data_IF_154323693028
#
_entry.id   IF_154323693028
#
_cell.length_a   1.000
_cell.length_b   1.000
_cell.length_c   1.000
_cell.angle_alpha   90.00
_cell.angle_beta   90.00
_cell.angle_gamma   90.00
#
_symmetry.space_group_name_H-M   'P 1'
#
loop_
_entity.id
_entity.type
_entity.pdbx_description
1 polymer ?
#
# COMPACT_ATOMS: atom_id res chain seq x y z
N UNK A 1 -1.22 -4.26 -22.48
CA UNK A 1 -0.77 -2.54 -22.69
C UNK A 1 -0.85 -1.76 -23.71
N UNK A 2 -2.12 -1.22 -24.21
CA UNK A 2 -1.42 -0.47 -25.52
C UNK A 2 -1.40 1.00 -25.78
N UNK A 3 -1.68 1.48 -24.63
CA UNK A 3 -1.61 3.10 -24.60
C UNK A 3 -0.18 3.56 -23.63
N UNK A 4 0.20 4.47 -23.75
CA UNK A 4 1.30 5.09 -23.36
C UNK A 4 1.33 5.32 -21.99
N UNK A 5 2.06 4.65 -21.04
CA UNK A 5 2.18 5.16 -19.34
C UNK A 5 1.76 6.50 -19.13
N UNK A 6 0.99 7.25 -18.55
CA UNK A 6 0.65 8.62 -17.97
C UNK A 6 0.98 7.89 -16.11
N UNK A 7 1.73 9.35 -15.75
CA UNK A 7 2.46 9.66 -14.57
C UNK A 7 1.26 8.89 -13.38
N UNK A 8 -0.21 9.79 -13.55
CA UNK A 8 -0.92 8.80 -12.80
C UNK A 8 -1.41 7.41 -12.90
N UNK A 9 -0.65 6.77 -14.15
CA UNK A 9 -0.91 5.30 -13.62
C UNK A 9 -0.18 5.09 -12.38
N UNK A 10 1.29 5.34 -12.48
CA UNK A 10 2.00 4.97 -11.06
C UNK A 10 1.89 5.72 -10.07
N UNK A 11 0.63 6.38 -10.04
CA UNK A 11 0.43 7.34 -8.54
C UNK A 11 0.35 6.38 -7.78
N UNK A 12 -0.84 5.76 -7.46
CA UNK A 12 -1.20 4.20 -6.47
C UNK A 12 0.18 3.52 -5.93
N UNK A 13 1.25 3.09 -6.61
CA UNK A 13 2.34 2.23 -6.22
C UNK A 13 3.04 3.42 -5.93
N UNK A 14 3.38 4.29 -6.13
CA UNK A 14 4.25 5.39 -5.39
C UNK A 14 3.99 5.80 -4.14
N UNK A 15 2.55 6.51 -4.04
CA UNK A 15 2.40 6.47 -2.61
C UNK A 15 1.86 5.36 -1.38
N UNK A 16 2.26 4.12 -2.17
CA UNK A 16 1.98 2.78 -1.39
C UNK A 16 3.71 2.78 -0.60
N UNK A 17 4.60 2.77 -1.92
CA UNK A 17 5.90 2.56 -1.22
C UNK A 17 6.21 3.93 -0.58
N UNK A 18 6.04 5.65 -0.89
CA UNK A 18 6.20 6.56 0.22
C UNK A 18 5.58 6.34 1.57
N UNK A 19 4.84 5.78 1.85
CA UNK A 19 3.87 5.52 3.13
C UNK A 19 5.09 3.92 3.82
N UNK A 20 5.39 2.84 2.86
CA UNK A 20 5.62 1.67 3.84
C UNK A 20 6.79 2.27 3.87
N UNK A 21 7.88 3.42 3.25
CA UNK A 21 9.24 3.67 3.61
C UNK A 21 8.82 4.51 4.80
N UNK A 22 8.56 5.32 5.17
CA UNK A 22 8.69 6.11 6.33
C UNK A 22 8.12 5.52 7.65
N UNK A 23 6.71 4.47 7.72
CA UNK A 23 6.30 4.26 8.19
C UNK A 23 7.02 2.83 8.59
N UNK A 24 7.65 2.03 7.99
CA UNK A 24 8.42 0.77 8.33
C UNK A 24 9.68 0.88 8.23
N UNK A 25 10.17 0.78 6.43
CA UNK A 25 11.51 0.58 6.40
C UNK A 25 12.46 1.72 7.04
N UNK A 26 12.19 2.45 7.05
CA UNK A 26 13.65 3.66 7.64
C UNK A 26 13.15 3.52 9.28
N UNK A 27 12.49 2.73 9.53
CA UNK A 27 12.57 2.77 11.23
C UNK A 27 12.95 1.33 11.83
N UNK A 28 13.66 0.60 10.48
CA UNK A 28 13.91 -0.90 10.74
C UNK A 28 15.23 -1.07 10.56
N UNK A 29 16.07 -2.01 10.88
CA UNK A 29 17.28 -2.66 10.07
C UNK A 29 16.64 -4.13 9.60
N UNK A 30 16.77 -4.34 8.29
CA UNK A 30 16.86 -6.25 7.94
C UNK A 30 18.24 -6.52 8.03
N UNK A 31 17.95 -7.95 8.50
CA UNK A 31 18.86 -8.83 8.57
C UNK A 31 19.07 -9.96 6.89
N UNK A 32 18.29 -9.97 6.58
CA UNK A 32 18.08 -10.80 5.15
C UNK A 32 17.38 -10.03 4.72
N UNK A 33 17.03 -10.59 3.05
CA UNK A 33 16.18 -10.52 2.38
C UNK A 33 14.53 -10.75 2.24
N UNK A 34 14.60 -11.95 3.45
CA UNK A 34 13.36 -12.30 3.39
C UNK A 34 12.85 -12.00 5.29
N UNK A 35 13.91 -10.96 5.24
CA UNK A 35 12.97 -10.27 6.71
C UNK A 35 12.56 -9.01 6.18
N UNK A 36 13.50 -8.68 4.78
CA UNK A 36 12.61 -7.42 4.31
C UNK A 36 11.51 -7.95 3.29
N UNK A 37 11.01 -8.76 2.64
CA UNK A 37 9.89 -9.56 1.98
C UNK A 37 8.70 -9.72 3.25
N UNK A 38 8.94 -10.19 4.25
CA UNK A 38 8.18 -10.61 5.58
C UNK A 38 7.47 -9.30 5.79
N UNK A 39 8.07 -8.06 5.95
CA UNK A 39 7.73 -6.80 7.01
C UNK A 39 6.86 -6.34 5.94
N UNK A 40 7.16 -6.51 4.26
CA UNK A 40 6.39 -5.82 2.85
C UNK A 40 5.07 -6.58 2.93
N UNK A 41 5.25 -8.04 3.28
CA UNK A 41 3.94 -8.56 3.29
C UNK A 41 3.49 -8.25 3.76
N UNK A 42 3.96 -7.73 5.42
CA UNK A 42 2.86 -7.50 6.94
C UNK A 42 2.01 -6.13 6.39
N UNK A 43 3.26 -5.22 6.02
CA UNK A 43 2.58 -3.89 5.48
C UNK A 43 1.47 -3.81 4.63
N UNK A 44 1.81 -4.87 3.28
CA UNK A 44 1.04 -4.71 2.50
C UNK A 44 -0.92 -5.61 3.33
N UNK A 45 -0.80 -6.39 4.23
CA UNK A 45 -2.10 -6.89 4.83
C UNK A 45 -2.61 -5.77 5.54
N UNK A 46 -1.85 -4.84 6.65
CA UNK A 46 -2.04 -3.59 7.14
C UNK A 46 -2.83 -2.72 6.37
N UNK A 47 -1.95 -2.02 5.50
CA UNK A 47 -2.37 -1.24 4.33
C UNK A 47 -3.92 -1.39 3.67
N UNK A 48 -4.01 -2.89 3.03
CA UNK A 48 -5.17 -3.04 1.79
C UNK A 48 -6.60 -3.57 3.14
N UNK A 49 -6.17 -3.68 4.46
CA UNK A 49 -7.37 -4.24 5.39
C UNK A 49 -7.71 -3.67 6.60
N UNK A 50 -6.42 -3.06 7.15
CA UNK A 50 -6.47 -2.02 8.31
C UNK A 50 -6.47 -0.77 8.47
N UNK A 51 -5.91 -0.22 7.04
CA UNK A 51 -5.28 1.36 7.20
C UNK A 51 -7.05 1.95 6.74
N UNK A 52 -7.57 3.07 7.69
CA UNK A 52 -8.42 3.57 7.27
C UNK A 52 -8.12 4.77 6.58
N UNK A 53 -8.56 5.34 5.43
CA UNK A 53 -8.10 6.28 4.66
C UNK A 53 -9.12 7.82 4.41
N UNK A 54 -9.14 8.84 5.16
CA UNK A 54 -10.27 10.04 4.99
C UNK A 54 -10.76 9.73 3.81
N UNK A 55 -9.83 9.79 2.14
CA UNK A 55 -10.57 10.02 1.25
C UNK A 55 -11.49 8.64 0.85
N UNK A 56 -11.33 7.99 1.61
CA UNK A 56 -12.07 6.51 1.73
C UNK A 56 -13.45 6.15 2.42
N UNK A 57 -13.73 7.74 2.55
CA UNK A 57 -14.72 7.87 3.31
C UNK A 57 -14.20 6.93 4.86
N UNK A 58 -13.22 6.68 5.43
CA UNK A 58 -12.66 6.28 6.73
C UNK A 58 -12.69 5.13 6.20
N UNK A 59 -13.11 4.73 5.60
CA UNK A 59 -12.86 2.61 5.07
C UNK A 59 -11.44 1.98 5.14
N UNK A 60 -11.07 1.31 5.34
CA UNK A 60 -9.77 0.19 4.80
C UNK A 60 -10.28 0.18 3.03
N UNK A 61 -9.08 -0.06 2.50
CA UNK A 61 -9.04 -0.05 0.81
C UNK A 61 -10.51 -1.55 0.53
N UNK A 62 -9.87 -2.34 1.37
CA UNK A 62 -10.71 -3.56 0.89
C UNK A 62 -11.86 -3.42 1.38
N UNK A 63 -12.21 -2.66 3.03
CA UNK A 63 -13.73 -2.68 2.21
C UNK A 63 -14.57 -1.59 1.88
N UNK A 64 -13.65 0.07 1.50
CA UNK A 64 -14.16 0.51 0.15
C UNK A 64 -14.33 -0.06 -1.52
N UNK A 65 -13.68 -0.91 -1.20
CA UNK A 65 -14.06 -1.71 -2.71
C UNK A 65 -15.25 -3.06 -2.25
N UNK A 66 -15.32 -3.13 -1.09
CA UNK A 66 -16.74 -4.06 -1.03
C UNK A 66 -18.17 -2.92 -1.02
N UNK A 67 -18.18 -2.22 -0.70
CA UNK A 67 -18.96 -0.75 -0.94
C UNK A 67 -19.12 -0.70 -2.01
N UNK A 68 -17.96 0.05 -2.91
CA UNK A 68 -18.56 0.23 -4.38
C UNK A 68 -18.84 -0.57 -5.41
N UNK A 69 -18.33 -2.02 -5.12
CA UNK A 69 -18.50 -3.00 -5.73
C UNK A 69 -20.36 -3.79 -5.33
N UNK A 70 -20.83 -3.33 -4.72
CA UNK A 70 -22.18 -3.45 -4.61
C UNK A 70 -22.79 -2.71 -5.24
#
# INVERSE_FOLDING_TARGET
>A
MSRVGKCIDNAPIESFFGHFKCESHELKKYKSYEDLVEDIDRYMRFYNKERYQQNLNNLAPIEYRYQVAA
#
